data_IF_533459818563
#
_entry.id   IF_533459818563
#
_cell.length_a   1.000
_cell.length_b   1.000
_cell.length_c   1.000
_cell.angle_alpha   90.00
_cell.angle_beta   90.00
_cell.angle_gamma   90.00
#
_symmetry.space_group_name_H-M   'P 1'
#
loop_
_entity.id
_entity.type
_entity.pdbx_description
1 polymer ?
#
# COMPACT_ATOMS: atom_id res chain seq x y z
N UNK A 1 -27.57 15.88 -1.61
CA UNK A 1 -26.17 15.81 -1.64
C UNK A 1 -25.33 16.79 -2.36
N UNK A 2 -24.37 17.53 -1.66
CA UNK A 2 -23.56 18.75 -2.08
C UNK A 2 -22.24 17.98 -2.52
N UNK A 3 -21.78 18.71 -3.71
CA UNK A 3 -20.70 18.77 -4.63
C UNK A 3 -19.06 18.86 -3.66
N UNK A 4 -19.85 19.50 -2.19
CA UNK A 4 -18.21 19.30 -1.19
C UNK A 4 -18.24 18.52 -0.51
N UNK A 5 -19.15 16.98 -0.41
CA UNK A 5 -18.58 16.38 0.13
C UNK A 5 -17.37 15.64 -1.03
N UNK A 6 -17.68 15.23 -2.28
CA UNK A 6 -17.16 15.04 -3.02
C UNK A 6 -15.57 15.65 -3.39
N UNK A 7 -15.64 16.62 -2.99
CA UNK A 7 -14.10 17.48 -2.98
C UNK A 7 -13.23 17.23 -1.74
N UNK A 8 -14.25 16.96 -0.49
CA UNK A 8 -13.77 16.82 0.74
C UNK A 8 -12.78 15.19 0.48
N UNK A 9 -13.75 14.37 0.47
CA UNK A 9 -13.33 13.13 -0.07
C UNK A 9 -12.00 12.69 -1.02
N UNK A 10 -12.02 13.37 -2.31
CA UNK A 10 -10.85 13.21 -2.59
C UNK A 10 -9.79 14.44 -2.48
N UNK A 11 -9.79 15.33 -1.48
CA UNK A 11 -8.89 15.68 -1.24
C UNK A 11 -7.93 15.13 -0.07
N UNK A 12 -8.89 14.11 0.79
CA UNK A 12 -8.62 12.90 1.41
C UNK A 12 -7.72 12.11 1.17
N UNK A 13 -8.04 11.57 -0.21
CA UNK A 13 -7.31 10.29 -1.26
C UNK A 13 -6.46 10.78 -1.49
N UNK A 14 -6.33 12.20 -1.78
CA UNK A 14 -5.03 13.02 -1.89
C UNK A 14 -4.12 12.35 -1.21
N UNK A 15 -4.47 13.08 0.29
CA UNK A 15 -3.42 13.23 1.80
C UNK A 15 -3.10 11.71 2.21
N UNK A 16 -3.94 10.81 1.69
CA UNK A 16 -3.47 9.35 2.27
C UNK A 16 -2.56 8.84 1.05
N UNK A 17 -2.94 9.36 -0.04
CA UNK A 17 -1.53 8.73 -1.41
C UNK A 17 -0.45 9.31 -0.95
N UNK A 18 -0.66 10.50 -0.13
CA UNK A 18 0.84 11.38 -0.04
C UNK A 18 1.74 10.31 1.60
N UNK A 19 0.94 10.40 2.05
CA UNK A 19 1.28 9.78 3.61
C UNK A 19 1.78 8.40 3.35
N UNK A 20 0.91 7.80 2.39
CA UNK A 20 0.97 6.40 1.70
C UNK A 20 2.41 6.18 1.17
N UNK A 21 3.09 7.36 0.37
CA UNK A 21 4.31 7.56 -0.53
C UNK A 21 5.43 7.54 0.80
N UNK A 22 5.14 9.12 1.66
CA UNK A 22 5.89 8.66 2.93
C UNK A 22 6.22 7.68 3.97
N UNK A 23 5.26 6.64 3.78
CA UNK A 23 5.37 5.63 4.01
C UNK A 23 6.59 4.10 3.34
N UNK A 24 6.42 4.17 2.42
CA UNK A 24 7.30 3.16 1.20
C UNK A 24 8.51 3.96 1.21
N UNK A 25 8.47 5.29 1.07
CA UNK A 25 9.95 6.07 1.40
C UNK A 25 11.04 5.41 2.59
N UNK A 26 10.31 6.03 3.66
CA UNK A 26 10.49 4.88 5.13
C UNK A 26 10.88 3.93 5.45
N UNK A 27 10.36 3.12 4.55
CA UNK A 27 10.06 1.39 4.97
C UNK A 27 8.98 1.12 6.12
N UNK A 28 8.22 2.19 6.68
CA UNK A 28 7.18 1.45 7.28
C UNK A 28 6.13 1.27 7.14
N UNK A 29 6.21 -0.12 7.08
CA UNK A 29 5.27 -1.24 6.24
C UNK A 29 3.99 -1.60 7.21
N UNK A 30 4.50 -1.26 8.71
CA UNK A 30 2.79 -1.40 9.76
C UNK A 30 2.05 -0.11 9.27
N UNK A 31 2.47 1.19 9.66
CA UNK A 31 1.95 2.31 9.20
C UNK A 31 1.46 2.22 7.64
N UNK A 32 1.96 1.61 6.76
CA UNK A 32 1.58 1.99 5.49
C UNK A 32 0.20 1.05 5.23
N UNK A 33 0.60 -0.29 5.94
CA UNK A 33 -0.86 -1.14 5.65
C UNK A 33 -1.66 -0.40 6.19
N UNK A 34 -1.99 -0.36 7.19
CA UNK A 34 -3.05 0.74 8.19
C UNK A 34 -3.37 1.79 7.30
N UNK A 35 -2.85 2.66 6.42
CA UNK A 35 -3.08 4.29 5.82
C UNK A 35 -3.50 2.73 4.44
N UNK A 36 -3.07 1.94 3.94
CA UNK A 36 -3.83 1.62 1.97
C UNK A 36 -5.10 1.19 2.56
N UNK A 37 -5.48 0.88 4.02
CA UNK A 37 -7.00 -0.08 4.41
C UNK A 37 -7.80 1.50 4.46
N UNK A 38 -7.27 2.72 4.72
CA UNK A 38 -7.83 3.87 5.12
C UNK A 38 -8.25 4.33 3.43
N UNK A 39 -7.18 4.57 2.48
CA UNK A 39 -7.54 4.79 1.05
C UNK A 39 -8.35 3.60 0.56
N UNK A 40 -8.11 2.93 1.08
CA UNK A 40 -9.49 1.98 0.44
C UNK A 40 -10.88 1.99 0.59
N UNK A 41 -11.03 2.29 1.81
CA UNK A 41 -12.40 2.99 2.51
C UNK A 41 -12.89 4.22 2.08
N UNK A 42 -12.18 5.30 1.79
CA UNK A 42 -12.25 6.38 0.70
C UNK A 42 -12.83 6.45 -0.50
N UNK A 43 -11.98 5.30 -0.85
CA UNK A 43 -12.18 5.18 -2.53
C UNK A 43 -13.36 4.80 -2.46
N UNK A 44 -14.02 3.78 -2.03
CA UNK A 44 -15.20 3.10 -2.00
C UNK A 44 -16.04 3.69 -1.64
N UNK A 45 -16.13 5.26 -1.09
CA UNK A 45 -17.29 6.22 -0.27
C UNK A 45 -17.08 7.14 -2.00
N UNK A 46 -15.55 7.06 -2.44
CA UNK A 46 -15.82 7.98 -3.82
C UNK A 46 -16.84 7.17 -4.88
N UNK A 47 -16.80 6.17 -4.98
CA UNK A 47 -17.41 5.15 -5.90
C UNK A 47 -19.09 5.21 -5.56
N UNK A 48 -19.29 5.02 -4.47
CA UNK A 48 -20.37 5.04 -4.08
C UNK A 48 -21.19 6.39 -3.99
N UNK A 49 -20.43 7.46 -4.11
CA UNK A 49 -21.00 9.10 -4.48
C UNK A 49 -21.32 9.05 -5.68
N UNK A 50 -19.99 8.59 -6.70
CA UNK A 50 -20.00 8.93 -8.46
C UNK A 50 -21.31 7.54 -8.87
N UNK A 51 -21.75 6.70 -8.29
CA UNK A 51 -23.12 6.08 -9.05
C UNK A 51 -24.33 6.96 -8.61
N UNK A 52 -24.72 7.98 -7.66
CA UNK A 52 -25.09 8.77 -7.34
C UNK A 52 -24.92 10.11 -8.29
N UNK A 53 -23.94 10.68 -8.29
CA UNK A 53 -24.17 11.84 -9.29
C UNK A 53 -22.44 11.90 -10.17
N UNK A 54 -22.51 11.88 -11.19
CA UNK A 54 -21.47 11.66 -12.30
C UNK A 54 -21.00 12.63 -12.56
N UNK A 55 -21.09 13.76 -11.99
CA UNK A 55 -20.69 15.31 -12.70
C UNK A 55 -19.15 15.22 -12.48
N UNK A 56 -18.65 14.73 -11.81
CA UNK A 56 -17.28 14.83 -11.12
C UNK A 56 -16.10 13.93 -11.50
N UNK A 57 -16.80 13.19 -12.63
CA UNK A 57 -16.11 11.88 -13.07
C UNK A 57 -14.54 12.33 -13.79
N UNK A 58 -14.26 13.44 -14.26
CA UNK A 58 -12.84 14.01 -14.79
C UNK A 58 -11.84 13.73 -13.95
N UNK A 59 -12.10 14.30 -12.72
CA UNK A 59 -11.02 14.21 -11.16
C UNK A 59 -10.85 13.51 -10.92
N UNK A 60 -12.23 12.34 -10.57
CA UNK A 60 -11.95 11.04 -10.26
C UNK A 60 -10.77 9.74 -10.93
N UNK A 61 -11.17 9.83 -12.51
CA UNK A 61 -9.95 9.68 -13.30
C UNK A 61 -8.32 10.10 -12.93
N UNK A 62 -7.72 11.10 -13.20
CA UNK A 62 -6.57 11.61 -12.21
C UNK A 62 -6.66 10.85 -11.29
N UNK A 63 -7.54 10.72 -10.55
CA UNK A 63 -7.16 10.25 -8.52
C UNK A 63 -7.15 8.64 -8.97
N UNK A 64 -7.89 8.34 -9.94
CA UNK A 64 -7.48 6.92 -10.01
C UNK A 64 -6.74 6.46 -10.52
N UNK A 65 -5.93 6.80 -11.32
CA UNK A 65 -4.74 6.87 -12.15
C UNK A 65 -3.61 7.09 -11.12
N UNK A 66 -3.51 8.01 -10.34
CA UNK A 66 -2.47 8.14 -8.78
C UNK A 66 -2.40 7.19 -7.94
N UNK A 67 -3.55 6.74 -7.38
CA UNK A 67 -3.79 5.69 -6.82
C UNK A 67 -3.44 4.15 -6.99
N UNK A 68 -3.54 3.93 -8.85
CA UNK A 68 -3.32 2.38 -9.49
C UNK A 68 -1.33 2.61 -9.00
N UNK A 69 -1.05 3.75 -9.43
CA UNK A 69 0.26 3.91 -9.46
C UNK A 69 1.07 3.46 -8.01
N UNK A 70 0.20 4.07 -6.65
CA UNK A 70 0.77 3.73 -5.77
C UNK A 70 0.24 2.21 -5.16
N UNK A 71 -0.93 1.52 -5.82
CA UNK A 71 -0.85 0.25 -5.41
C UNK A 71 0.12 -0.92 -5.74
N UNK A 72 0.53 -0.24 -7.48
CA UNK A 72 1.96 -0.66 -7.98
C UNK A 72 3.15 -0.75 -7.20
N UNK A 73 3.58 0.56 -6.69
CA UNK A 73 4.59 0.54 -5.66
C UNK A 73 4.12 0.07 -4.40
N UNK A 74 3.13 0.02 -3.83
CA UNK A 74 2.76 -1.03 -2.42
C UNK A 74 2.74 -1.88 -2.78
N UNK A 75 2.66 -2.73 -4.10
CA UNK A 75 2.89 -4.24 -4.29
C UNK A 75 4.45 -5.05 -4.22
N UNK A 76 4.65 -3.59 -4.86
CA UNK A 76 6.55 -3.83 -5.29
C UNK A 76 7.59 -4.37 -3.41
N UNK A 77 7.10 -3.37 -2.98
CA UNK A 77 7.41 -3.08 -1.15
C UNK A 77 7.30 -5.01 -0.67
N UNK A 78 5.50 -4.73 -0.59
CA UNK A 78 5.79 -6.40 0.09
C UNK A 78 6.30 -6.99 -0.20
N UNK A 79 6.55 -7.53 -2.15
CA UNK A 79 7.34 -8.53 -2.49
C UNK A 79 8.85 -8.53 -1.94
N UNK A 80 9.41 -7.66 -2.30
CA UNK A 80 10.80 -7.39 -1.53
C UNK A 80 10.91 -7.78 0.05
N UNK A 81 10.04 -7.04 0.77
CA UNK A 81 9.98 -7.83 2.22
C UNK A 81 9.29 -9.36 2.73
N UNK A 82 8.95 -10.16 1.73
CA UNK A 82 8.66 -11.22 1.60
C UNK A 82 9.91 -12.27 1.59
N UNK A 83 10.64 -11.09 0.75
CA UNK A 83 11.88 -11.92 0.32
C UNK A 83 13.07 -12.04 1.06
N UNK A 84 13.03 -10.36 1.48
CA UNK A 84 13.72 -10.37 2.61
C UNK A 84 14.19 -11.69 3.98
N UNK A 85 12.64 -11.85 4.64
CA UNK A 85 12.17 -12.36 5.24
C UNK A 85 12.72 -14.18 4.84
N UNK A 86 12.20 -14.94 3.77
CA UNK A 86 12.89 -15.67 3.03
C UNK A 86 14.03 -15.54 3.36
N UNK A 87 15.05 -15.04 2.61
CA UNK A 87 16.47 -14.92 2.90
C UNK A 87 16.85 -15.48 4.29
N UNK A 88 16.81 -14.33 5.12
CA UNK A 88 16.60 -14.31 6.43
C UNK A 88 16.48 -15.78 6.97
N UNK A 89 15.37 -16.54 7.09
CA UNK A 89 15.34 -17.78 7.50
C UNK A 89 16.22 -18.61 6.60
N UNK A 90 16.42 -18.92 5.72
CA UNK A 90 17.09 -19.46 4.97
C UNK A 90 18.95 -19.74 5.53
N UNK A 91 19.12 -18.50 5.59
CA UNK A 91 20.60 -17.98 6.14
C UNK A 91 20.62 -18.65 7.45
N UNK A 92 19.63 -18.75 8.38
CA UNK A 92 19.43 -19.62 9.95
C UNK A 92 19.51 -20.46 9.99
N UNK A 93 18.74 -21.26 9.01
CA UNK A 93 18.41 -22.75 8.56
C UNK A 93 19.85 -23.08 8.09
N UNK A 94 20.61 -22.65 7.17
CA UNK A 94 21.74 -23.25 7.29
C UNK A 94 22.80 -23.23 7.77
N UNK A 95 22.71 -22.23 8.92
CA UNK A 95 23.62 -22.12 9.60
C UNK A 95 23.95 -22.52 11.03
N UNK A 96 22.60 -23.12 10.85
CA UNK A 96 22.00 -24.35 11.83
C UNK A 96 22.54 -26.14 11.88
N UNK A 97 22.20 -25.70 9.89
CA UNK A 97 22.46 -26.91 9.49
C UNK A 97 24.17 -27.35 9.70
N UNK A 98 24.97 -26.18 9.68
CA UNK A 98 26.76 -26.16 9.59
C UNK A 98 26.99 -26.63 10.99
N UNK A 99 26.45 -26.10 12.08
CA UNK A 99 26.70 -26.42 13.77
C UNK A 99 26.35 -27.75 13.68
N UNK A 100 25.20 -27.98 12.93
CA UNK A 100 24.61 -29.56 13.05
C UNK A 100 25.72 -30.52 12.69
N UNK A 101 26.70 -30.14 11.76
CA UNK A 101 26.83 -31.52 10.64
C UNK A 101 28.24 -31.72 11.46
N UNK A 102 28.47 -33.06 11.93
CA UNK A 102 30.01 -33.52 12.53
C UNK A 102 30.90 -33.39 11.76
N UNK A 103 31.88 -32.79 12.49
CA UNK A 103 33.31 -32.66 12.02
C UNK A 103 33.63 -33.92 11.83
N UNK A 104 34.05 -34.14 10.30
CA UNK A 104 35.09 -34.91 10.00
C UNK A 104 36.13 -35.14 10.23
N UNK A 105 36.28 -36.09 11.51
CA UNK A 105 37.33 -36.42 12.05
C UNK A 105 38.48 -37.46 10.62
#
# INVERSE_FOLDING_TARGET
>A
MTPDSIKEQNDTLASLNQALQECVASQDMGKAMDLALQRQKALIKIFECLENDPSNLANLKKISTETLECLSKEKVLIRNQSTKKRNDFLLRKNAIKAYMSPIAA
#
